data_IF_015789012123
#
_entry.id   IF_015789012123
#
_cell.length_a   1.000
_cell.length_b   1.000
_cell.length_c   1.000
_cell.angle_alpha   90.00
_cell.angle_beta   90.00
_cell.angle_gamma   90.00
#
_symmetry.space_group_name_H-M   'P 1'
#
loop_
_entity.id
_entity.type
_entity.pdbx_description
1 polymer ?
#
# COMPACT_ATOMS: atom_id res chain seq x y z
N UNK A 1 -5.63 -0.06 -12.26
CA UNK A 1 -6.11 -0.45 -11.84
C UNK A 1 -5.17 -0.97 -10.64
N UNK A 2 -3.95 -1.22 -11.28
CA UNK A 2 -2.79 -1.88 -11.42
C UNK A 2 -1.95 -0.20 -11.29
N UNK A 3 -0.35 -0.73 -10.09
CA UNK A 3 0.47 0.91 -9.76
C UNK A 3 1.33 0.43 -11.18
N UNK A 4 1.62 1.54 -12.03
CA UNK A 4 2.18 1.43 -13.15
C UNK A 4 3.46 1.38 -12.91
N UNK A 5 4.28 0.99 -13.34
CA UNK A 5 5.78 0.61 -13.58
C UNK A 5 7.00 1.54 -13.01
N UNK A 6 6.26 3.06 -13.41
CA UNK A 6 6.86 3.81 -13.25
C UNK A 6 6.68 4.57 -11.73
N UNK A 7 5.39 4.42 -11.29
CA UNK A 7 4.92 4.61 -10.47
C UNK A 7 5.63 3.94 -9.87
N UNK A 8 5.43 2.45 -9.65
CA UNK A 8 6.23 1.17 -8.62
C UNK A 8 7.92 1.71 -8.25
N UNK A 9 8.47 2.22 -9.43
CA UNK A 9 10.00 2.72 -9.48
C UNK A 9 9.87 3.29 -8.43
N UNK A 10 8.83 4.42 -8.54
CA UNK A 10 9.13 5.66 -7.64
C UNK A 10 8.75 5.88 -6.45
N UNK A 11 8.23 4.23 -6.10
CA UNK A 11 7.88 3.96 -4.20
C UNK A 11 8.62 3.53 -3.91
N UNK A 12 9.33 2.59 -4.97
CA UNK A 12 10.96 1.71 -4.68
C UNK A 12 11.75 2.64 -4.08
N UNK A 13 12.13 3.85 -5.05
CA UNK A 13 12.99 4.89 -4.52
C UNK A 13 12.81 5.40 -3.50
N UNK A 14 11.73 5.89 -3.21
CA UNK A 14 11.10 6.64 -1.93
C UNK A 14 11.30 5.51 -0.58
N UNK A 15 10.92 4.15 -0.83
CA UNK A 15 10.59 3.63 0.79
C UNK A 15 11.32 2.29 0.46
N UNK A 16 11.86 1.97 -0.20
CA UNK A 16 12.85 0.94 -0.30
C UNK A 16 14.51 1.10 0.36
N UNK A 17 15.14 0.26 1.01
CA UNK A 17 16.29 0.20 1.50
C UNK A 17 17.35 0.40 -0.04
N UNK A 18 17.61 0.08 -0.75
CA UNK A 18 18.11 -0.59 -2.25
C UNK A 18 17.13 0.05 -3.09
N UNK A 19 18.17 0.60 -4.38
CA UNK A 19 17.65 0.86 -5.50
C UNK A 19 16.36 -0.22 -5.89
N UNK A 20 16.85 -1.51 -5.88
CA UNK A 20 15.17 -2.50 -6.48
C UNK A 20 14.81 -3.28 -5.40
N UNK A 21 14.71 -2.84 -4.26
CA UNK A 21 13.82 -2.84 -3.42
C UNK A 21 12.49 -3.21 -3.38
N UNK A 22 11.93 -3.97 -3.38
CA UNK A 22 10.20 -4.27 -3.75
C UNK A 22 9.74 -5.15 -2.94
N UNK A 23 10.56 -5.89 -2.17
CA UNK A 23 10.19 -7.04 -1.07
C UNK A 23 10.23 -6.43 0.22
N UNK A 24 10.47 -4.83 0.54
CA UNK A 24 10.33 -4.42 2.06
C UNK A 24 9.17 -4.35 2.87
N UNK A 25 8.89 -4.52 3.72
CA UNK A 25 7.37 -3.96 4.24
C UNK A 25 6.83 -2.86 3.94
N UNK A 26 7.76 -1.97 3.87
CA UNK A 26 7.57 -0.07 3.63
C UNK A 26 7.35 0.09 2.41
N UNK A 27 7.70 -0.60 1.32
CA UNK A 27 7.82 -0.71 0.18
C UNK A 27 6.41 -1.32 -0.10
N UNK A 28 6.03 -2.38 0.11
CA UNK A 28 5.19 -3.60 0.08
C UNK A 28 3.87 -2.44 0.70
N UNK A 29 3.77 -2.03 1.92
CA UNK A 29 2.62 -0.95 1.89
C UNK A 29 2.52 0.36 1.64
N UNK A 30 3.58 0.82 0.77
CA UNK A 30 2.97 1.37 -0.33
C UNK A 30 2.58 1.40 -1.54
N UNK A 31 3.13 0.10 -1.85
CA UNK A 31 2.53 -0.19 -3.33
C UNK A 31 0.65 -0.35 -2.84
N UNK A 32 0.69 -1.38 -1.55
CA UNK A 32 -1.13 -1.35 -1.39
C UNK A 32 -1.64 0.00 -1.11
N UNK A 33 -1.23 1.05 -0.84
CA UNK A 33 -1.72 1.68 -0.61
C UNK A 33 -2.36 2.91 -1.75
N UNK A 34 -1.51 2.50 -3.00
CA UNK A 34 -1.44 3.33 -4.19
C UNK A 34 -2.65 2.68 -4.85
N UNK A 35 -2.74 0.81 -4.87
CA UNK A 35 -3.93 0.06 -5.24
C UNK A 35 -5.18 0.24 -4.20
N UNK A 36 -5.06 0.50 -3.17
CA UNK A 36 -6.32 0.38 -2.55
C UNK A 36 -6.89 2.10 -3.19
N UNK A 37 -5.99 2.97 -3.05
CA UNK A 37 -6.61 4.56 -4.10
C UNK A 37 -7.52 4.05 -5.28
N UNK A 38 -6.79 3.40 -6.29
CA UNK A 38 -7.51 2.91 -7.36
C UNK A 38 -8.01 2.08 -7.31
N UNK A 39 -8.33 1.28 -6.59
CA UNK A 39 -9.66 0.17 -6.30
C UNK A 39 -10.85 1.33 -6.01
N UNK A 40 -10.66 1.67 -5.01
CA UNK A 40 -11.79 3.07 -4.41
C UNK A 40 -12.24 3.85 -5.43
N UNK A 41 -11.30 4.38 -6.26
CA UNK A 41 -11.91 5.06 -7.33
C UNK A 41 -12.89 4.92 -8.20
N UNK A 42 -11.73 3.30 -9.00
CA UNK A 42 -12.76 2.83 -9.73
C UNK A 42 -15.10 2.15 -8.80
N UNK A 43 -14.26 1.45 -7.82
CA UNK A 43 -15.90 1.40 -7.04
C UNK A 43 -16.48 2.60 -7.21
N UNK A 44 -16.06 3.96 -6.67
CA UNK A 44 -16.89 4.68 -7.26
C UNK A 44 -17.76 4.92 -8.27
N UNK A 45 -16.74 4.84 -9.44
CA UNK A 45 -17.38 4.32 -11.03
C UNK A 45 -18.58 3.69 -10.90
N UNK A 46 -17.98 2.83 -10.52
CA UNK A 46 -18.43 0.96 -10.65
C UNK A 46 -18.95 0.21 -9.56
N UNK A 47 -20.00 0.86 -8.80
CA UNK A 47 -20.16 0.57 -7.50
C UNK A 47 -21.16 -0.95 -7.32
N UNK A 48 -20.93 -1.55 -8.34
CA UNK A 48 -21.56 -2.87 -8.82
C UNK A 48 -20.73 -3.81 -9.36
N UNK A 49 -19.55 -3.47 -9.17
CA UNK A 49 -18.37 -4.18 -9.43
C UNK A 49 -17.60 -5.09 -7.93
N UNK A 50 -18.65 -6.15 -8.02
CA UNK A 50 -18.28 -7.37 -6.43
C UNK A 50 -17.21 -7.76 -6.78
N UNK A 51 -16.50 -8.14 -7.76
CA UNK A 51 -15.30 -8.58 -8.05
C UNK A 51 -13.81 -7.46 -7.44
N UNK A 52 -14.22 -6.45 -7.88
CA UNK A 52 -13.05 -5.42 -7.49
C UNK A 52 -13.48 -4.90 -6.05
N UNK A 53 -14.49 -5.53 -5.47
CA UNK A 53 -14.66 -4.54 -4.11
C UNK A 53 -14.15 -6.08 -3.17
N UNK A 54 -14.60 -7.27 -3.18
CA UNK A 54 -13.78 -8.40 -2.93
C UNK A 54 -12.09 -8.05 -3.15
N UNK A 55 -11.17 -7.70 -4.25
CA UNK A 55 -10.23 -7.79 -3.82
C UNK A 55 -9.56 -6.67 -3.12
N UNK A 56 -10.41 -5.54 -3.04
CA UNK A 56 -9.94 -3.97 -2.22
C UNK A 56 -9.94 -4.62 -0.91
N UNK A 57 -10.85 -5.04 -0.60
CA UNK A 57 -11.01 -6.21 0.75
C UNK A 57 -9.82 -6.68 1.16
N UNK A 58 -9.07 -7.54 0.62
CA UNK A 58 -8.47 -7.96 0.75
C UNK A 58 -7.00 -6.94 0.61
N UNK A 59 -6.57 -6.77 -0.35
CA UNK A 59 -5.54 -5.58 -0.15
C UNK A 59 -5.23 -4.75 1.42
N UNK A 60 -6.75 -4.48 1.55
CA UNK A 60 -6.50 -3.90 3.18
C UNK A 60 -6.60 -4.49 3.56
N UNK A 61 -6.86 -5.66 4.37
CA UNK A 61 -6.47 -6.65 4.82
C UNK A 61 -4.82 -7.23 5.00
N UNK A 62 -4.33 -7.13 4.38
CA UNK A 62 -2.89 -7.52 3.94
C UNK A 62 -2.33 -6.19 4.16
N UNK A 63 -2.13 -5.31 4.17
CA UNK A 63 -2.04 -3.74 4.37
C UNK A 63 -1.56 -3.82 5.88
N UNK A 64 -2.54 -4.41 6.78
CA UNK A 64 -3.39 -3.65 8.00
C UNK A 64 -2.29 -5.13 8.67
N UNK A 65 -2.49 -6.36 7.81
CA UNK A 65 -1.31 -7.24 8.70
C UNK A 65 0.14 -6.75 8.51
N UNK A 66 0.60 -6.29 7.40
CA UNK A 66 2.07 -5.29 7.26
C UNK A 66 2.45 -4.73 7.89
N UNK A 67 1.38 -3.69 8.38
CA UNK A 67 1.28 -2.01 9.03
C UNK A 67 1.30 -2.73 10.62
N UNK A 68 0.85 -4.07 11.18
CA UNK A 68 0.89 -4.69 12.68
C UNK A 68 2.11 -5.36 12.40
N UNK A 69 2.99 -5.83 11.68
CA UNK A 69 4.38 -5.77 11.36
C UNK A 69 5.02 -5.33 12.19
N UNK A 70 5.00 -4.46 10.96
CA UNK A 70 6.13 -3.21 10.97
C UNK A 70 6.27 -2.54 12.10
N UNK A 71 4.91 -2.53 12.64
CA UNK A 71 4.74 -1.63 13.92
C UNK A 71 5.32 -2.43 15.11
N UNK A 72 5.52 -3.91 15.34
CA UNK A 72 5.83 -4.39 16.04
C UNK A 72 7.79 -4.61 16.02
N UNK A 73 8.06 -4.96 14.95
CA UNK A 73 9.59 -5.07 14.12
C UNK A 73 10.36 -3.88 14.21
N UNK A 74 9.46 -2.31 13.99
CA UNK A 74 10.29 -0.92 13.78
C UNK A 74 9.54 0.36 13.73
N UNK A 75 9.18 -0.28 14.75
CA UNK A 75 8.10 1.06 15.41
C UNK A 75 8.06 2.75 15.17
N UNK A 76 9.61 2.61 14.64
CA UNK A 76 9.88 4.37 13.98
C UNK A 76 9.98 4.70 12.62
N UNK A 77 9.71 3.17 12.09
CA UNK A 77 9.73 3.10 10.56
C UNK A 77 8.35 3.35 10.08
N UNK A 78 6.99 2.47 10.91
CA UNK A 78 5.99 2.50 11.12
C UNK A 78 5.34 3.87 11.39
N UNK A 79 5.80 4.73 12.00
CA UNK A 79 5.42 6.14 12.64
C UNK A 79 5.79 6.92 11.51
N UNK A 80 6.60 6.60 10.67
CA UNK A 80 7.74 7.71 9.59
C UNK A 80 6.39 7.17 8.28
N UNK A 81 6.39 6.01 8.00
CA UNK A 81 5.52 5.86 7.24
C UNK A 81 4.02 6.19 6.94
N UNK A 82 3.33 6.02 8.41
CA UNK A 82 1.89 6.72 8.49
C UNK A 82 1.92 8.16 8.60
N UNK A 83 2.47 8.50 8.82
CA UNK A 83 3.21 10.18 8.49
C UNK A 83 3.22 10.27 6.79
N UNK A 84 4.01 9.94 6.50
CA UNK A 84 4.42 9.99 5.03
C UNK A 84 3.33 9.78 4.13
N UNK A 85 2.30 8.50 4.23
CA UNK A 85 1.09 7.97 3.49
C UNK A 85 -0.21 8.60 3.93
N UNK A 86 -0.13 9.11 4.87
CA UNK A 86 -1.33 9.99 5.58
C UNK A 86 -2.30 9.00 5.78
N UNK A 87 -1.70 7.81 6.80
CA UNK A 87 -2.66 6.42 7.11
C UNK A 87 -3.85 6.86 8.22
N UNK A 88 -4.51 6.43 8.51
CA UNK A 88 -4.89 6.86 10.11
C UNK A 88 -4.50 4.81 10.51
N UNK A 89 -3.07 5.66 11.15
CA UNK A 89 -2.64 4.03 12.03
C UNK A 89 -2.58 2.98 11.39
#
# INVERSE_FOLDING_TARGET
MSVTAERKQELVQKFGKAERDTGSAEVQIALMTERINDLTQHLREHSNDHHSRRGLLMVVGRRRRLLNYLQRSNLESYRSLVKELGLRK
#
